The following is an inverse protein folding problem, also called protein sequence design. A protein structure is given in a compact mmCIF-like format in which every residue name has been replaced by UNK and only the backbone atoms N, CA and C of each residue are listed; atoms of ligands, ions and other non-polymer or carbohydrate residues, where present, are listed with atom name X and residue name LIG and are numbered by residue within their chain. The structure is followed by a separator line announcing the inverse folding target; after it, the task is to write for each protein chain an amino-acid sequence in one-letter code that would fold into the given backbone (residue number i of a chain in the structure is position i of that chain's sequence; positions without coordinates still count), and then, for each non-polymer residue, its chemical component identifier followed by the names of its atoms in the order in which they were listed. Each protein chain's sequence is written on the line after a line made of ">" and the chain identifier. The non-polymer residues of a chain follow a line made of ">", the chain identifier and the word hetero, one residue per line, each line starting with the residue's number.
data_IF_136018678880
#
_entry.id   IF_136018678880
#
_cell.length_a   1.000
_cell.length_b   1.000
_cell.length_c   1.000
_cell.angle_alpha   90.00
_cell.angle_beta   90.00
_cell.angle_gamma   90.00
#
_symmetry.space_group_name_H-M   'P 1'
#
loop_
_entity.id
_entity.type
_entity.pdbx_description
1 polymer ?
#
# COMPACT_ATOMS: atom_id res chain seq x y z
N UNK A 1 -4.11 -13.78 -20.60
CA UNK A 1 -5.53 -13.63 -20.01
C UNK A 1 -5.75 -11.93 -19.61
N UNK A 2 -6.22 -11.38 -20.29
CA UNK A 2 -5.83 -9.79 -20.02
C UNK A 2 -6.82 -9.18 -18.83
N UNK A 3 -6.36 -9.39 -17.70
CA UNK A 3 -6.88 -9.39 -16.32
C UNK A 3 -7.48 -7.43 -16.17
N UNK A 4 -8.62 -7.19 -15.99
CA UNK A 4 -9.28 -6.09 -15.91
C UNK A 4 -9.03 -5.82 -14.47
N UNK A 5 -7.83 -5.21 -14.26
CA UNK A 5 -7.51 -5.04 -12.59
C UNK A 5 -8.48 -3.51 -11.89
N UNK A 6 -9.49 -3.11 -12.65
CA UNK A 6 -10.42 -2.12 -11.80
C UNK A 6 -11.57 -2.96 -11.78
N UNK A 7 -11.97 -4.11 -12.16
CA UNK A 7 -13.24 -4.71 -12.16
C UNK A 7 -12.84 -5.79 -11.05
N UNK A 8 -11.67 -6.27 -10.70
CA UNK A 8 -11.11 -7.30 -9.96
C UNK A 8 -10.55 -6.47 -8.58
N UNK A 9 -10.17 -5.45 -8.64
CA UNK A 9 -10.21 -4.29 -7.23
C UNK A 9 -11.66 -3.95 -6.69
N UNK A 10 -12.64 -3.57 -7.34
CA UNK A 10 -14.11 -3.33 -7.54
C UNK A 10 -14.81 -4.98 -6.58
N UNK A 11 -14.27 -5.92 -6.92
CA UNK A 11 -14.47 -7.18 -6.17
C UNK A 11 -14.20 -7.31 -4.43
N UNK A 12 -12.74 -7.29 -4.54
CA UNK A 12 -12.57 -6.94 -2.96
C UNK A 12 -12.96 -6.08 -2.05
N UNK A 13 -13.64 -6.67 -1.34
CA UNK A 13 -14.38 -5.98 -0.01
C UNK A 13 -13.80 -6.33 1.51
N UNK A 14 -13.13 -5.09 2.00
CA UNK A 14 -12.65 -4.99 3.45
C UNK A 14 -13.50 -6.07 4.13
N UNK A 15 -13.37 -6.87 5.30
CA UNK A 15 -14.30 -7.39 6.39
C UNK A 15 -14.06 -5.91 7.52
N UNK A 16 -15.38 -5.62 7.58
CA UNK A 16 -14.92 -4.62 8.90
C UNK A 16 -14.91 -5.00 10.13
N UNK A 17 -15.05 -6.26 10.47
CA UNK A 17 -14.45 -6.69 11.58
C UNK A 17 -12.79 -6.90 12.37
N UNK A 18 -12.44 -7.22 10.60
CA UNK A 18 -11.04 -7.92 10.27
C UNK A 18 -10.02 -6.60 11.20
N UNK A 19 -9.03 -6.49 11.47
CA UNK A 19 -8.19 -5.75 12.05
C UNK A 19 -7.17 -5.31 10.62
N UNK A 20 -7.16 -4.01 10.70
CA UNK A 20 -6.34 -3.48 9.27
C UNK A 20 -4.87 -4.16 8.62
N UNK A 21 -4.47 -4.77 9.71
CA UNK A 21 -3.12 -5.64 9.12
C UNK A 21 -3.86 -7.12 8.28
N UNK A 22 -5.01 -7.50 8.82
CA UNK A 22 -5.64 -8.73 8.67
C UNK A 22 -6.01 -8.22 6.71
N UNK A 23 -6.87 -6.84 7.08
CA UNK A 23 -7.64 -6.45 5.60
C UNK A 23 -6.32 -5.93 4.50
N UNK A 24 -5.39 -5.43 4.68
CA UNK A 24 -3.99 -5.15 4.21
C UNK A 24 -3.52 -6.79 3.71
N UNK A 25 -3.81 -7.85 4.30
CA UNK A 25 -3.20 -9.03 4.34
C UNK A 25 -3.69 -10.02 3.62
N UNK A 26 -5.37 -9.52 3.64
CA UNK A 26 -6.59 -10.49 2.23
C UNK A 26 -6.08 -9.37 0.70
N UNK A 27 -5.98 -8.20 0.73
CA UNK A 27 -6.05 -7.08 -0.16
C UNK A 27 -4.99 -7.69 -1.09
N UNK A 28 -3.86 -7.70 -0.68
CA UNK A 28 -2.57 -8.22 -1.39
C UNK A 28 -2.58 -9.72 -1.81
N UNK A 29 -3.07 -10.72 -0.61
CA UNK A 29 -3.37 -12.22 -1.17
C UNK A 29 -4.70 -12.03 -2.76
N UNK A 30 -5.52 -10.97 -2.31
CA UNK A 30 -6.48 -10.80 -3.54
C UNK A 30 -5.42 -10.33 -4.69
N UNK A 31 -4.89 -9.35 -4.64
CA UNK A 31 -4.06 -8.56 -5.92
C UNK A 31 -2.98 -10.07 -6.38
N UNK A 32 -2.49 -10.92 -5.80
CA UNK A 32 -1.78 -11.82 -6.15
C UNK A 32 -2.02 -12.95 -6.56
N UNK A 33 -3.31 -13.04 -6.18
CA UNK A 33 -4.00 -14.32 -6.88
C UNK A 33 -4.72 -14.07 -8.53
N UNK A 34 -4.72 -12.77 -8.87
CA UNK A 34 -5.33 -12.06 -10.06
C UNK A 34 -4.08 -11.46 -11.05
N UNK A 35 -2.41 -11.93 -10.13
CA UNK A 35 -1.35 -12.27 -11.26
C UNK A 35 -1.42 -13.18 -11.92
N UNK A 36 -1.81 -13.35 -12.92
CA UNK A 36 -0.93 -14.53 -13.90
C UNK A 36 0.50 -14.77 -14.04
N UNK A 37 1.61 -15.73 -13.70
CA UNK A 37 1.02 -16.74 -12.93
C UNK A 37 1.11 -17.21 -11.45
N UNK A 38 0.49 -17.81 -10.55
CA UNK A 38 0.86 -17.97 -9.23
C UNK A 38 1.58 -18.69 -9.05
N UNK A 39 2.46 -19.35 -10.19
CA UNK A 39 3.27 -20.34 -9.13
C UNK A 39 4.83 -19.51 -9.48
N UNK A 40 4.88 -18.36 -10.33
CA UNK A 40 5.99 -17.56 -10.56
C UNK A 40 6.23 -16.67 -8.89
N UNK A 41 5.25 -16.29 -8.32
CA UNK A 41 5.48 -15.72 -7.35
C UNK A 41 5.58 -16.74 -6.13
N UNK A 42 5.89 -18.08 -5.70
CA UNK A 42 6.27 -18.87 -4.94
C UNK A 42 7.50 -18.67 -4.49
N UNK A 43 7.72 -18.10 -5.80
CA UNK A 43 9.83 -18.20 -5.71
C UNK A 43 10.19 -16.65 -5.13
N UNK A 44 9.44 -15.84 -4.51
CA UNK A 44 9.10 -14.68 -4.09
C UNK A 44 8.32 -15.31 -2.38
N UNK A 45 9.53 -14.95 -1.49
CA UNK A 45 9.06 -14.76 -0.49
C UNK A 45 10.11 -13.81 0.45
N UNK A 46 9.39 -13.15 1.62
CA UNK A 46 10.38 -12.41 2.58
C UNK A 46 9.51 -12.09 3.54
N UNK A 47 10.56 -13.12 4.44
CA UNK A 47 10.48 -12.87 6.24
C UNK A 47 9.14 -13.82 6.54
N UNK A 48 9.36 -14.90 6.60
CA UNK A 48 8.63 -15.84 7.76
C UNK A 48 8.40 -15.04 9.04
N UNK A 49 7.34 -14.49 9.85
CA UNK A 49 7.42 -14.51 11.11
C UNK A 49 8.45 -14.11 12.38
N UNK A 50 9.07 -13.34 12.53
CA UNK A 50 9.42 -13.50 13.95
C UNK A 50 10.70 -13.87 14.64
N UNK A 51 11.49 -14.53 13.41
CA UNK A 51 13.44 -15.25 13.89
C UNK A 51 13.82 -14.61 12.78
N UNK A 52 14.93 -14.30 13.13
CA UNK A 52 16.07 -14.20 12.45
C UNK A 52 16.26 -15.33 11.05
N UNK A 53 15.54 -15.76 10.53
CA UNK A 53 16.34 -16.99 9.45
C UNK A 53 15.56 -16.70 8.50
N UNK A 54 16.20 -16.08 7.60
CA UNK A 54 15.92 -16.25 6.06
C UNK A 54 16.17 -17.64 5.39
N UNK A 55 15.07 -18.27 4.60
CA UNK A 55 15.34 -18.76 3.88
C UNK A 55 15.82 -18.60 2.63
N UNK A 56 17.14 -18.91 2.33
CA UNK A 56 18.49 -18.47 1.80
C UNK A 56 18.01 -18.75 0.53
N UNK A 57 16.85 -19.48 0.17
CA UNK A 57 16.21 -20.19 -1.21
C UNK A 57 15.41 -19.52 -1.46
N UNK A 58 14.77 -18.13 -1.08
CA UNK A 58 13.65 -17.57 -1.21
C UNK A 58 13.95 -15.71 -1.97
N UNK A 59 13.95 -15.58 -3.25
CA UNK A 59 14.17 -13.86 -3.67
C UNK A 59 13.36 -13.28 -3.69
N UNK A 60 13.66 -12.05 -3.12
CA UNK A 60 13.04 -10.57 -2.89
C UNK A 60 12.41 -10.20 -4.07
N UNK A 61 10.83 -9.73 -3.86
CA UNK A 61 10.45 -9.38 -4.95
C UNK A 61 11.45 -8.41 -5.68
N UNK A 62 11.25 -8.08 -7.17
CA UNK A 62 11.94 -6.85 -7.88
C UNK A 62 11.49 -5.35 -7.17
N UNK A 63 12.24 -4.68 -7.05
CA UNK A 63 11.59 -3.82 -6.24
C UNK A 63 10.39 -2.75 -7.12
N UNK A 64 10.57 -2.81 -8.48
CA UNK A 64 9.55 -2.22 -9.56
C UNK A 64 8.05 -2.89 -9.18
N UNK A 65 8.33 -3.52 -8.80
CA UNK A 65 6.89 -5.40 -8.88
C UNK A 65 6.53 -4.87 -7.27
N UNK A 66 7.14 -4.63 -6.27
CA UNK A 66 7.13 -4.30 -4.98
C UNK A 66 6.72 -2.77 -4.65
N UNK A 67 6.77 -2.01 -5.49
CA UNK A 67 6.68 -0.86 -5.20
C UNK A 67 5.39 -0.10 -6.05
N UNK A 68 5.28 -1.00 -7.42
CA UNK A 68 4.19 -1.03 -8.08
C UNK A 68 2.44 -1.50 -7.11
N UNK A 69 3.09 -2.60 -6.36
CA UNK A 69 1.84 -3.37 -5.54
C UNK A 69 1.38 -2.62 -4.33
N UNK A 70 2.34 -2.20 -3.70
CA UNK A 70 2.05 -1.25 -2.76
C UNK A 70 1.77 0.34 -3.63
N UNK A 71 1.93 0.88 -4.22
CA UNK A 71 1.18 1.92 -4.61
C UNK A 71 -0.29 1.47 -5.28
N UNK A 72 -0.29 0.30 -5.77
CA UNK A 72 -1.75 -0.22 -5.96
C UNK A 72 -3.11 -0.21 -4.23
N UNK A 73 -2.02 -0.72 -3.28
CA UNK A 73 -2.61 -1.01 -2.32
C UNK A 73 -2.67 0.81 -1.55
N UNK A 74 -2.01 1.34 -1.67
CA UNK A 74 -2.17 3.12 -1.15
C UNK A 74 -3.06 3.68 -1.97
N UNK A 75 -3.67 3.24 -3.57
CA UNK A 75 -4.76 3.80 -4.54
C UNK A 75 -6.24 3.62 -3.62
N UNK A 76 -6.24 1.80 -3.56
CA UNK A 76 -7.05 0.67 -2.92
C UNK A 76 -7.80 2.01 -1.78
N UNK A 77 -6.89 2.23 -0.73
CA UNK A 77 -6.81 2.99 0.53
C UNK A 77 -7.18 4.31 0.70
N UNK A 78 -7.23 5.22 -0.38
CA UNK A 78 -7.41 6.41 -1.11
C UNK A 78 -6.18 7.21 -0.56
N UNK A 79 -5.18 6.58 -0.59
CA UNK A 79 -3.88 7.30 0.09
C UNK A 79 -3.00 7.68 -1.09
N UNK A 80 -2.77 7.42 -2.53
CA UNK A 80 -2.16 7.52 -3.44
C UNK A 80 -2.43 9.58 -3.84
N UNK A 81 -1.90 10.34 -2.97
CA UNK A 81 -2.05 11.30 -3.63
C UNK A 81 -0.61 12.03 -3.77
N UNK A 82 -0.53 12.60 -4.71
CA UNK A 82 0.79 13.06 -5.13
C UNK A 82 1.38 13.85 -4.43
N UNK A 83 0.73 14.52 -4.08
CA UNK A 83 0.90 15.67 -2.59
C UNK A 83 1.16 15.14 -1.22
N UNK A 84 1.21 13.30 -1.36
CA UNK A 84 1.54 13.05 0.40
C UNK A 84 2.93 11.95 0.21
N UNK A 85 3.58 12.29 -1.34
CA UNK A 85 4.47 11.32 -1.71
C UNK A 85 5.73 11.83 -0.88
N UNK A 86 6.41 10.58 -0.31
CA UNK A 86 7.75 11.54 0.49
C UNK A 86 8.40 12.01 -0.68
N UNK A 87 9.05 13.26 0.04
CA UNK A 87 9.76 14.26 -1.33
C UNK A 87 8.88 14.93 -2.24
N UNK A 88 8.43 14.67 -2.44
CA UNK A 88 6.44 15.29 -3.13
C UNK A 88 7.09 17.13 -2.86
N UNK A 89 7.79 17.91 -3.62
CA UNK A 89 7.67 19.49 -3.86
C UNK A 89 6.20 20.05 -4.29
N UNK A 90 5.46 20.50 -3.63
CA UNK A 90 4.56 21.13 -3.71
C UNK A 90 4.56 22.25 -3.71
N UNK A 91 3.21 23.45 -4.14
CA UNK A 91 3.30 24.55 -3.36
C UNK A 91 1.94 24.67 -2.88
N UNK A 92 1.95 24.59 -1.28
CA UNK A 92 1.23 24.63 -0.34
C UNK A 92 -0.12 25.92 -0.87
N UNK A 93 0.25 26.69 -1.69
CA UNK A 93 -0.74 27.77 -1.85
C UNK A 93 -1.80 27.24 -3.30
N UNK A 94 -1.44 26.06 -3.46
CA UNK A 94 -1.97 25.74 -5.56
C UNK A 94 -2.42 24.53 -5.13
N UNK A 95 -3.00 23.55 -4.18
CA UNK A 95 -3.23 22.28 -4.56
C UNK A 95 -4.99 22.75 -3.91
N UNK A 96 -5.90 22.17 -4.89
CA UNK A 96 -7.30 22.08 -4.38
C UNK A 96 -7.38 21.63 -2.43
N UNK A 97 -6.78 20.05 -2.65
CA UNK A 97 -6.45 19.15 -1.50
C UNK A 97 -5.94 19.66 -0.13
N UNK A 98 -4.97 20.95 -0.65
CA UNK A 98 -4.71 21.44 0.90
C UNK A 98 -5.06 21.75 1.39
N UNK A 99 -5.96 22.61 0.84
CA UNK A 99 -7.12 23.87 0.81
C UNK A 99 -8.36 23.55 1.25
N UNK A 100 -8.68 22.03 0.74
CA UNK A 100 -9.80 21.74 1.40
C UNK A 100 -9.85 20.70 2.81
N UNK A 101 -8.41 20.31 3.45
CA UNK A 101 -8.85 19.97 4.66
C UNK A 101 -9.18 20.62 5.91
N UNK A 102 -8.71 22.05 6.08
CA UNK A 102 -9.35 22.74 7.12
C UNK A 102 -9.46 24.43 6.68
N UNK A 103 -10.52 25.09 7.57
CA UNK A 103 -10.71 26.21 7.05
C UNK A 103 -9.21 27.37 7.45
N UNK A 104 -8.49 26.91 8.85
CA UNK A 104 -7.64 27.92 9.23
C UNK A 104 -6.05 27.32 8.83
N UNK A 105 -4.97 28.18 8.00
CA UNK A 105 -3.76 27.34 7.63
C UNK A 105 -3.01 26.46 8.57
N UNK A 106 -2.91 27.52 9.87
CA UNK A 106 -2.11 26.23 11.14
C UNK A 106 -2.95 25.26 11.21
N UNK A 107 -4.14 24.81 10.81
CA UNK A 107 -5.07 23.60 11.27
C UNK A 107 -4.77 22.95 9.59
N UNK A 108 -4.47 23.42 8.70
CA UNK A 108 -4.60 22.51 7.53
C UNK A 108 -3.17 22.38 7.18
N UNK A 109 -1.89 23.02 8.10
CA UNK A 109 -0.36 22.70 8.15
C UNK A 109 -0.30 21.00 8.69
N UNK A 110 -1.04 21.01 10.19
CA UNK A 110 -1.31 20.39 11.13
C UNK A 110 -1.76 19.39 11.01
N UNK A 111 -3.14 19.01 9.86
CA UNK A 111 -3.45 17.83 9.37
C UNK A 111 -2.84 17.16 8.13
N UNK A 112 -2.52 17.69 7.76
CA UNK A 112 -1.51 17.55 6.26
C UNK A 112 -0.27 16.96 7.00
N UNK A 113 0.58 17.41 7.99
CA UNK A 113 1.74 16.78 8.77
C UNK A 113 1.39 15.53 9.24
N UNK A 114 0.48 15.34 9.63
CA UNK A 114 -0.59 14.10 10.51
C UNK A 114 -0.76 12.98 9.19
N UNK A 115 -1.20 13.51 8.03
CA UNK A 115 -1.91 12.59 6.74
C UNK A 115 -0.20 12.01 6.09
N UNK A 116 1.01 12.85 6.19
CA UNK A 116 1.98 12.21 5.83
C UNK A 116 2.33 11.25 6.72
N UNK A 117 2.69 11.77 7.98
CA UNK A 117 2.92 10.68 9.14
C UNK A 117 1.90 8.77 8.82
N UNK A 118 1.03 9.64 8.81
CA UNK A 118 -0.03 8.19 8.73
C UNK A 118 0.14 7.10 7.47
N UNK A 119 0.58 8.24 6.42
CA UNK A 119 0.83 7.16 5.01
C UNK A 119 1.99 6.49 5.88
N UNK A 120 2.85 7.45 5.96
CA UNK A 120 4.32 6.53 6.07
C UNK A 120 3.81 5.41 7.04
N UNK A 121 3.46 5.22 8.42
CA UNK A 121 2.59 4.40 8.94
C UNK A 121 2.29 2.93 8.01
N UNK A 122 1.41 3.76 7.43
CA UNK A 122 0.47 2.72 6.87
C UNK A 122 1.33 2.01 5.60
N UNK A 123 2.64 3.02 4.55
CA UNK A 123 3.66 2.22 4.22
C UNK A 123 4.17 0.88 4.69
N UNK A 124 4.58 1.23 5.72
CA UNK A 124 5.21 0.36 6.77
C UNK A 124 4.35 -1.08 6.96
N UNK A 125 3.20 -0.31 7.19
CA UNK A 125 2.18 -2.10 7.80
C UNK A 125 2.10 -2.54 6.18
N UNK A 126 1.66 -2.26 5.17
CA UNK A 126 1.18 -2.47 3.77
C UNK A 126 2.65 -3.41 3.24
N UNK A 127 4.08 -2.92 3.17
CA UNK A 127 5.38 -3.92 3.33
C UNK A 127 4.89 -5.17 4.20
N UNK A 128 4.76 -4.91 5.56
CA UNK A 128 4.72 -6.13 5.64
C UNK A 128 3.61 -7.20 5.66
N UNK A 129 2.83 -6.62 5.80
CA UNK A 129 1.39 -7.53 4.99
C UNK A 129 1.51 -8.12 3.53
N UNK A 130 2.22 -7.48 2.49
CA UNK A 130 2.67 -8.04 1.26
C UNK A 130 3.65 -9.13 1.71
N UNK A 131 4.47 -8.83 2.08
CA UNK A 131 5.59 -9.73 2.64
C UNK A 131 5.07 -11.20 3.42
N UNK A 132 4.04 -10.96 3.99
CA UNK A 132 3.42 -11.80 4.61
C UNK A 132 1.88 -12.46 4.02
N UNK A 133 1.91 -12.12 2.39
CA UNK A 133 0.94 -12.13 1.58
C UNK A 133 1.67 -13.66 0.94
N UNK A 134 2.82 -13.18 0.68
CA UNK A 134 3.78 -14.25 -0.03
C UNK A 134 4.01 -15.57 0.86
#
# INVERSE_FOLDING_TARGET
>A
MQVNLVASAVAWVPKPRENKYVQDLSLFRFLLRITEPPNSIRQYAVGANGGNCRDDKLKNLPHIVEGTLLDCAEDMLGYRREELKYGAFFDKSTPRFFMSLEDNDDERCTTFEHLLLERSMLRKQLLKALQRAL
#
